data_IF_064786725564
#
_entry.id   IF_064786725564
#
_cell.length_a   1.000
_cell.length_b   1.000
_cell.length_c   1.000
_cell.angle_alpha   90.00
_cell.angle_beta   90.00
_cell.angle_gamma   90.00
#
_symmetry.space_group_name_H-M   'P 1'
#
loop_
_entity.id
_entity.type
_entity.pdbx_description
1 polymer ?
#
# COMPACT_ATOMS: atom_id res chain seq x y z
N UNK A 1 -3.89 26.31 71.59
CA UNK A 1 -3.92 27.57 71.46
C UNK A 1 -4.19 28.00 70.09
N UNK A 2 -5.31 29.02 69.56
CA UNK A 2 -5.51 29.64 68.39
C UNK A 2 -5.57 28.79 66.89
N UNK A 3 -6.47 28.92 66.46
CA UNK A 3 -6.78 28.96 64.82
C UNK A 3 -5.99 29.69 63.90
N UNK A 4 -5.84 29.57 62.87
CA UNK A 4 -6.65 30.23 61.53
C UNK A 4 -6.38 30.07 60.45
N UNK A 5 -8.21 29.46 60.11
CA UNK A 5 -8.49 29.22 58.45
C UNK A 5 -8.48 30.58 57.91
N UNK A 6 -8.65 31.17 56.63
CA UNK A 6 -9.32 30.41 55.67
C UNK A 6 -8.95 30.51 54.05
N UNK A 7 -9.54 29.88 53.27
CA UNK A 7 -10.30 29.74 51.92
C UNK A 7 -8.88 30.85 50.83
N UNK A 8 -8.66 30.15 49.51
CA UNK A 8 -9.88 30.26 48.54
C UNK A 8 -9.42 29.46 47.35
N UNK A 9 -10.41 29.30 46.41
CA UNK A 9 -10.28 28.60 44.48
C UNK A 9 -9.81 27.51 44.46
N UNK A 10 -10.55 27.14 43.34
CA UNK A 10 -11.48 27.12 42.68
C UNK A 10 -11.33 26.27 41.08
N UNK A 11 -11.27 25.09 41.18
CA UNK A 11 -12.25 24.85 39.67
C UNK A 11 -11.13 23.88 39.15
N UNK A 12 -12.01 22.87 38.46
CA UNK A 12 -11.74 22.49 36.89
C UNK A 12 -10.10 21.40 37.06
N UNK A 13 -10.16 20.43 36.57
CA UNK A 13 -10.67 19.94 35.22
C UNK A 13 -10.31 18.37 35.67
N UNK A 14 -12.02 17.58 35.05
CA UNK A 14 -11.76 16.33 34.54
C UNK A 14 -11.19 15.76 33.43
N UNK A 15 -10.48 15.12 33.84
CA UNK A 15 -9.85 14.55 32.62
C UNK A 15 -10.62 13.07 32.28
N UNK A 16 -11.31 13.37 31.31
CA UNK A 16 -12.21 12.35 30.68
C UNK A 16 -11.03 11.62 29.65
N UNK A 17 -10.79 10.85 29.80
CA UNK A 17 -9.58 9.75 29.41
C UNK A 17 -11.16 8.61 28.36
N UNK A 18 -11.37 9.91 27.80
CA UNK A 18 -12.71 9.02 26.13
C UNK A 18 -11.94 9.22 25.15
N UNK A 19 -10.40 8.34 24.68
CA UNK A 19 -9.81 8.21 23.74
C UNK A 19 -10.15 6.88 23.49
N UNK A 20 -11.05 6.53 22.73
CA UNK A 20 -11.02 5.36 22.00
C UNK A 20 -10.37 5.55 21.06
N UNK A 21 -9.07 5.35 20.72
CA UNK A 21 -8.19 4.62 19.93
C UNK A 21 -8.74 3.34 19.66
N UNK A 22 -9.92 3.84 18.51
CA UNK A 22 -10.05 2.66 17.30
C UNK A 22 -8.61 3.09 16.16
N UNK A 23 -7.82 1.78 16.65
CA UNK A 23 -6.52 1.55 15.90
C UNK A 23 -7.09 0.68 15.42
N UNK A 24 -7.72 1.09 14.21
CA UNK A 24 -8.34 0.47 12.38
C UNK A 24 -7.10 0.06 12.37
N UNK A 25 -6.80 -1.35 12.09
CA UNK A 25 -6.06 -2.46 11.71
C UNK A 25 -5.93 -2.10 10.04
N UNK A 26 -4.30 -1.55 9.61
CA UNK A 26 -3.91 -1.03 8.62
C UNK A 26 -3.84 -2.79 8.01
N UNK A 27 -4.80 -2.22 6.70
CA UNK A 27 -4.03 -3.72 5.93
C UNK A 27 -2.89 -3.61 5.03
N UNK A 28 -2.49 -2.03 4.60
CA UNK A 28 -1.92 -1.90 3.83
C UNK A 28 -1.16 -0.01 4.44
N UNK A 29 0.06 0.16 4.04
CA UNK A 29 0.68 0.67 4.74
C UNK A 29 0.99 2.35 3.38
N UNK A 30 0.34 1.95 2.17
CA UNK A 30 0.33 2.91 0.80
C UNK A 30 -0.14 2.57 -0.28
N UNK A 31 -0.27 3.11 -0.68
CA UNK A 31 -1.43 3.17 -2.54
C UNK A 31 -0.28 2.15 -3.23
N UNK A 32 -0.38 1.70 -3.61
CA UNK A 32 -0.09 1.13 -4.82
C UNK A 32 -0.29 2.19 -6.43
N UNK A 33 1.00 2.59 -7.82
CA UNK A 33 0.28 3.06 -8.91
C UNK A 33 0.29 1.87 -9.97
N UNK A 34 -0.74 1.88 -10.81
CA UNK A 34 -0.95 1.28 -12.29
C UNK A 34 -0.80 2.10 -13.11
N UNK A 35 -0.29 2.18 -14.10
CA UNK A 35 -0.56 2.71 -15.13
C UNK A 35 -0.39 1.81 -16.48
N UNK A 36 -0.57 2.30 -17.59
CA UNK A 36 -0.14 1.74 -19.24
C UNK A 36 1.30 2.97 -19.31
N UNK A 37 2.25 2.14 -19.88
CA UNK A 37 3.48 2.77 -20.84
C UNK A 37 3.51 2.33 -21.71
N UNK A 38 2.82 2.72 -22.89
CA UNK A 38 2.63 2.19 -23.73
C UNK A 38 1.35 0.61 -23.89
N UNK A 39 1.98 0.00 -24.52
CA UNK A 39 1.20 -1.36 -24.37
C UNK A 39 1.64 -2.22 -22.94
N UNK A 40 2.84 -1.53 -22.10
CA UNK A 40 3.11 -2.57 -20.97
C UNK A 40 2.49 -2.07 -19.49
N UNK A 41 1.75 -2.73 -19.12
CA UNK A 41 0.89 -2.45 -17.81
C UNK A 41 2.11 -2.07 -16.70
N UNK A 42 2.17 -1.01 -16.21
CA UNK A 42 3.11 -0.57 -14.88
C UNK A 42 2.39 -0.82 -13.74
N UNK A 43 3.01 -1.25 -12.69
CA UNK A 43 3.43 -1.29 -11.34
C UNK A 43 4.48 -0.58 -10.33
N UNK A 44 4.31 0.10 -9.48
CA UNK A 44 4.90 0.74 -8.87
C UNK A 44 4.39 1.10 -7.25
N UNK A 45 5.08 2.08 -6.51
CA UNK A 45 4.16 2.80 -5.20
C UNK A 45 4.31 4.38 -5.53
N UNK A 46 2.84 4.44 -5.23
CA UNK A 46 2.66 6.18 -4.78
C UNK A 46 3.98 6.62 -3.71
N UNK A 47 4.40 8.08 -3.72
CA UNK A 47 5.21 9.01 -3.24
C UNK A 47 5.13 8.71 -1.73
N UNK A 48 4.85 8.26 -0.91
CA UNK A 48 4.11 8.45 0.54
C UNK A 48 3.61 6.92 0.66
N UNK A 49 4.26 6.17 2.18
CA UNK A 49 3.34 5.36 2.97
C UNK A 49 3.49 5.74 4.66
N UNK A 50 2.58 5.41 5.34
CA UNK A 50 2.31 5.36 6.50
C UNK A 50 3.27 4.46 7.71
N UNK A 51 4.02 5.28 8.26
CA UNK A 51 5.31 4.43 9.85
C UNK A 51 3.83 4.23 10.97
N UNK A 52 3.85 2.98 11.67
CA UNK A 52 3.31 2.77 12.58
C UNK A 52 4.38 2.96 14.18
N UNK A 53 3.84 3.34 15.03
CA UNK A 53 4.81 3.69 15.85
C UNK A 53 4.03 4.82 16.63
N UNK A 54 4.60 5.42 18.53
CA UNK A 54 4.19 6.17 19.45
C UNK A 54 3.72 7.53 18.49
N UNK A 55 4.22 7.81 17.13
CA UNK A 55 3.75 8.82 16.82
C UNK A 55 3.52 8.63 14.83
N UNK A 56 2.37 8.29 14.69
CA UNK A 56 1.85 7.91 13.61
C UNK A 56 1.97 8.77 12.86
N UNK A 57 2.63 8.72 11.66
CA UNK A 57 2.59 9.46 10.43
C UNK A 57 2.58 9.18 8.83
N UNK A 58 2.51 9.53 8.16
CA UNK A 58 2.95 9.61 6.51
C UNK A 58 4.57 9.98 6.36
N UNK A 59 5.45 9.08 5.40
CA UNK A 59 6.58 9.44 5.33
C UNK A 59 6.94 8.98 3.52
N UNK A 60 7.43 9.48 2.82
CA UNK A 60 7.97 9.85 1.95
C UNK A 60 8.94 8.37 0.76
N UNK A 61 8.54 8.12 -0.20
CA UNK A 61 9.01 6.59 -0.89
C UNK A 61 10.59 7.40 -0.82
N UNK A 62 10.63 8.59 -1.50
CA UNK A 62 11.89 9.04 -2.19
C UNK A 62 13.10 9.92 -0.71
N UNK A 63 12.48 9.95 0.61
CA UNK A 63 12.93 10.48 1.63
C UNK A 63 13.42 9.03 2.19
N UNK A 64 12.73 7.76 1.99
CA UNK A 64 13.38 6.48 2.65
C UNK A 64 14.02 5.39 1.14
N UNK A 65 15.27 4.59 1.74
CA UNK A 65 15.49 3.47 0.98
C UNK A 65 14.18 2.77 1.22
N UNK A 66 13.50 2.34 0.54
CA UNK A 66 12.28 1.58 0.27
C UNK A 66 12.85 0.53 -0.66
N UNK A 67 12.77 -0.71 -0.27
CA UNK A 67 13.53 -1.94 -1.19
C UNK A 67 11.82 -2.89 -1.09
N UNK A 68 11.50 -3.21 -2.42
CA UNK A 68 10.68 -3.87 -2.72
C UNK A 68 11.16 -5.48 -2.83
N UNK A 69 10.53 -6.35 -1.91
CA UNK A 69 11.02 -8.03 -2.26
C UNK A 69 9.77 -8.53 -2.99
N UNK A 70 8.87 -8.15 -2.87
CA UNK A 70 7.60 -9.49 -3.43
C UNK A 70 6.77 -8.43 -4.12
N UNK A 71 6.31 -8.45 -5.21
CA UNK A 71 5.39 -8.21 -6.36
C UNK A 71 4.20 -9.45 -6.31
N UNK A 72 2.76 -9.06 -6.21
CA UNK A 72 1.58 -10.26 -6.64
C UNK A 72 0.76 -9.14 -7.33
N UNK A 73 0.12 -9.91 -8.33
CA UNK A 73 -1.14 -9.37 -9.40
C UNK A 73 -2.27 -10.45 -9.15
N UNK A 74 -3.18 -10.10 -8.85
CA UNK A 74 -4.30 -11.23 -8.64
C UNK A 74 -5.53 -10.59 -9.35
N UNK A 75 -6.19 -11.50 -10.51
CA UNK A 75 -7.77 -11.75 -10.22
C UNK A 75 -8.35 -12.22 -10.25
N UNK A 76 -10.05 -12.11 -9.84
CA UNK A 76 -10.89 -13.13 -8.89
C UNK A 76 -9.87 -13.53 -7.92
N UNK A 77 -8.95 -13.06 -7.14
CA UNK A 77 -8.57 -13.85 -6.42
C UNK A 77 -8.11 -14.82 -6.12
N UNK A 78 -7.23 -14.92 -7.78
CA UNK A 78 -5.71 -15.49 -8.12
C UNK A 78 -5.28 -14.67 -8.91
N UNK A 79 -3.47 -15.83 -8.17
CA UNK A 79 -2.26 -14.97 -8.61
C UNK A 79 -2.37 -14.92 -10.13
N UNK A 80 -2.10 -13.54 -11.15
CA UNK A 80 -1.73 -13.88 -12.41
C UNK A 80 -0.24 -13.76 -12.59
N UNK A 81 0.08 -13.09 -11.80
CA UNK A 81 1.52 -13.36 -11.87
C UNK A 81 2.08 -12.64 -10.34
N UNK A 82 3.15 -13.48 -10.02
CA UNK A 82 3.75 -13.53 -9.06
C UNK A 82 5.02 -13.51 -8.95
N UNK A 83 6.01 -12.59 -8.04
CA UNK A 83 7.59 -12.41 -8.23
C UNK A 83 7.91 -12.37 -6.55
N UNK A 84 9.24 -13.03 -5.87
CA UNK A 84 9.54 -12.33 -4.55
C UNK A 84 10.74 -12.53 -4.58
N UNK A 85 11.93 -12.12 -4.10
CA UNK A 85 13.18 -12.29 -3.60
C UNK A 85 13.40 -13.47 -2.48
N UNK A 86 14.10 -14.68 -2.78
CA UNK A 86 13.93 -15.81 -1.71
C UNK A 86 14.49 -15.06 0.00
N UNK A 87 13.83 -15.87 0.60
CA UNK A 87 13.93 -15.91 2.33
C UNK A 87 15.99 -15.72 2.42
N UNK A 88 16.08 -14.57 3.13
CA UNK A 88 17.92 -15.04 3.81
C UNK A 88 18.71 -14.50 2.52
N UNK A 89 18.34 -13.82 1.04
CA UNK A 89 18.78 -13.06 0.41
C UNK A 89 19.35 -11.91 0.73
N UNK A 90 20.86 -11.66 1.36
CA UNK A 90 20.72 -10.31 1.83
C UNK A 90 20.90 -9.09 0.55
N UNK A 91 20.80 -8.14 0.77
CA UNK A 91 21.16 -6.88 -0.17
C UNK A 91 20.13 -6.99 -1.58
N UNK A 92 19.73 -7.92 -1.92
CA UNK A 92 18.19 -8.02 -2.71
C UNK A 92 17.24 -7.41 -2.83
N UNK A 93 16.59 -7.11 -3.66
CA UNK A 93 15.28 -6.33 -3.87
C UNK A 93 15.88 -4.88 -4.67
N UNK A 94 13.78 -4.78 -5.33
CA UNK A 94 14.32 -3.50 -6.14
C UNK A 94 14.08 -2.15 -5.01
N UNK A 95 15.05 -1.36 -5.31
CA UNK A 95 14.85 0.00 -4.76
C UNK A 95 13.82 0.62 -5.18
N UNK A 96 12.63 1.28 -4.55
CA UNK A 96 11.20 1.59 -5.20
C UNK A 96 11.85 3.16 -5.37
N UNK A 97 11.91 3.79 -6.50
CA UNK A 97 11.74 5.11 -6.59
C UNK A 97 10.71 5.35 -7.21
N UNK A 98 9.84 6.83 -6.39
CA UNK A 98 8.44 7.47 -7.40
C UNK A 98 8.48 7.72 -8.96
N UNK A 99 7.26 6.95 -9.35
CA UNK A 99 7.07 6.59 -10.56
C UNK A 99 7.89 5.70 -11.33
N UNK A 100 8.66 4.74 -10.72
CA UNK A 100 9.17 4.03 -11.29
C UNK A 100 8.53 3.06 -11.69
N UNK A 101 8.54 2.13 -13.05
CA UNK A 101 8.03 1.60 -14.16
C UNK A 101 8.20 0.18 -13.75
N UNK A 102 7.60 -0.87 -13.10
CA UNK A 102 7.87 -2.18 -12.97
C UNK A 102 6.74 -3.01 -13.81
N UNK A 103 7.38 -3.19 -14.82
CA UNK A 103 6.62 -3.89 -15.97
C UNK A 103 5.75 -5.42 -15.41
N UNK A 104 4.84 -5.55 -16.07
CA UNK A 104 4.03 -7.01 -15.23
C UNK A 104 4.27 -7.65 -16.05
N UNK A 105 5.29 -8.88 -15.12
CA UNK A 105 5.88 -10.01 -15.77
C UNK A 105 7.52 -9.47 -15.92
N UNK A 106 8.22 -8.46 -15.23
CA UNK A 106 9.17 -8.34 -15.23
C UNK A 106 10.20 -7.70 -14.13
N UNK A 107 10.30 -8.38 -13.50
CA UNK A 107 11.50 -7.92 -12.17
C UNK A 107 12.97 -8.18 -12.70
N UNK A 108 14.23 -8.14 -12.07
CA UNK A 108 15.43 -8.18 -12.15
C UNK A 108 15.61 -9.52 -11.83
N UNK A 109 16.66 -10.21 -12.04
CA UNK A 109 17.10 -11.45 -11.98
C UNK A 109 17.30 -12.19 -10.44
N UNK A 110 17.35 -10.99 -9.11
CA UNK A 110 17.08 -11.61 -8.11
C UNK A 110 15.79 -11.80 -7.33
N UNK A 111 14.69 -11.96 -8.12
CA UNK A 111 13.51 -12.12 -7.67
C UNK A 111 13.69 -13.58 -8.85
N UNK A 112 12.58 -14.87 -7.65
CA UNK A 112 11.78 -16.33 -8.00
C UNK A 112 10.62 -15.53 -8.42
N UNK A 113 10.68 -16.32 -9.76
CA UNK A 113 9.06 -16.49 -9.83
C UNK A 113 8.14 -17.69 -9.23
N UNK A 114 7.19 -17.50 -8.50
CA UNK A 114 6.54 -18.12 -7.90
C UNK A 114 5.30 -17.94 -9.09
N UNK A 115 4.42 -17.42 -9.73
CA UNK A 115 3.58 -17.47 -10.89
C UNK A 115 3.53 -16.62 -12.07
N UNK A 116 4.05 -17.57 -12.82
CA UNK A 116 4.59 -16.45 -14.03
C UNK A 116 2.87 -15.86 -14.52
N UNK A 117 3.71 -14.68 -15.20
CA UNK A 117 2.83 -13.54 -15.76
C UNK A 117 1.90 -14.49 -17.00
N UNK A 118 0.41 -14.06 -17.21
CA UNK A 118 -0.14 -14.51 -17.17
C UNK A 118 -0.98 -13.33 -18.44
N UNK A 119 -1.69 -13.90 -19.64
CA UNK A 119 -1.84 -13.05 -20.89
C UNK A 119 -3.03 -12.06 -19.62
N UNK A 120 -2.66 -10.54 -20.58
CA UNK A 120 -3.66 -9.24 -19.68
C UNK A 120 -5.11 -9.71 -20.13
N UNK A 121 -6.40 -9.66 -19.22
CA UNK A 121 -7.52 -9.84 -19.80
C UNK A 121 -8.22 -8.52 -18.92
N UNK A 122 -9.24 -8.35 -19.93
CA UNK A 122 -10.14 -6.75 -19.21
C UNK A 122 -10.73 -7.65 -17.77
N UNK A 123 -10.68 -6.94 -16.38
CA UNK A 123 -11.99 -7.11 -15.85
C UNK A 123 -10.90 -6.26 -14.50
N UNK A 124 -11.08 -6.71 -13.30
CA UNK A 124 -10.86 -6.02 -12.33
C UNK A 124 -9.49 -6.94 -11.75
N UNK A 125 -8.66 -6.06 -11.09
CA UNK A 125 -7.43 -6.54 -10.36
C UNK A 125 -6.95 -6.40 -9.17
N UNK A 126 -5.91 -6.73 -8.26
CA UNK A 126 -5.47 -6.16 -6.90
C UNK A 126 -3.76 -6.53 -7.56
N UNK A 127 -3.05 -5.51 -7.17
CA UNK A 127 -1.75 -5.20 -6.68
C UNK A 127 -1.54 -5.50 -5.60
N UNK A 128 -0.37 -5.80 -5.40
CA UNK A 128 0.07 -6.20 -3.37
C UNK A 128 2.29 -5.76 -4.05
N UNK A 129 2.37 -4.84 -3.47
CA UNK A 129 3.82 -4.32 -3.69
C UNK A 129 4.22 -4.53 -2.18
N UNK A 130 5.66 -5.57 -1.99
CA UNK A 130 5.60 -5.60 -0.29
C UNK A 130 7.21 -5.31 -0.15
N UNK A 131 7.78 -4.21 0.56
CA UNK A 131 8.47 -3.17 0.67
C UNK A 131 9.03 -3.83 2.23
N UNK A 132 10.09 -3.00 2.16
CA UNK A 132 10.88 -2.59 3.69
C UNK A 132 11.65 -1.47 3.63
N UNK A 133 11.66 -0.38 4.93
CA UNK A 133 12.97 0.50 4.60
C UNK A 133 13.75 0.28 5.48
N UNK A 134 15.04 1.14 5.37
CA UNK A 134 16.29 1.36 5.85
C UNK A 134 16.23 1.00 7.22
N UNK A 135 14.64 1.23 8.17
CA UNK A 135 14.55 0.79 9.67
C UNK A 135 13.82 -0.09 9.99
N UNK A 136 13.60 -1.04 8.62
CA UNK A 136 13.10 -3.12 8.52
C UNK A 136 11.56 -2.76 8.80
N UNK A 137 11.13 -1.22 9.04
CA UNK A 137 9.66 -0.72 8.62
C UNK A 137 8.99 -1.42 7.53
N UNK A 138 7.51 -2.09 8.25
CA UNK A 138 7.35 -2.49 6.90
C UNK A 138 6.72 -1.29 5.98
N UNK A 139 6.71 -1.73 4.79
CA UNK A 139 6.13 -0.96 3.94
C UNK A 139 5.15 -1.63 2.73
N UNK A 140 4.05 -1.93 3.01
CA UNK A 140 2.66 -2.35 2.00
C UNK A 140 2.27 -1.40 1.25
N UNK A 141 2.32 -1.26 -0.02
CA UNK A 141 1.35 -0.90 -0.92
C UNK A 141 0.57 -1.76 -1.90
N UNK A 142 -0.56 -1.42 -1.57
CA UNK A 142 -1.92 -2.14 -2.55
C UNK A 142 -3.01 -0.71 -3.48
N UNK A 143 -3.18 -1.43 -4.66
CA UNK A 143 -4.37 -1.07 -5.48
C UNK A 143 -5.37 -1.67 -5.99
N UNK A 144 -6.26 -1.70 -6.10
CA UNK A 144 -7.35 -1.97 -7.07
C UNK A 144 -7.90 -1.56 -7.93
N UNK A 145 -7.88 -2.11 -9.31
CA UNK A 145 -8.12 -1.00 -10.54
C UNK A 145 -9.09 -2.26 -11.58
N UNK A 146 -8.94 -1.48 -12.51
CA UNK A 146 -9.67 -2.17 -13.57
C UNK A 146 -9.08 -2.36 -14.89
N UNK A 147 -8.80 -2.67 -15.46
CA UNK A 147 -7.82 -3.25 -16.79
C UNK A 147 -9.41 -3.36 -18.04
N UNK A 148 -9.12 -2.36 -18.76
CA UNK A 148 -9.97 -2.44 -20.11
C UNK A 148 -9.12 -2.46 -21.51
N UNK A 149 -10.10 -3.32 -22.25
CA UNK A 149 -9.58 -2.83 -23.85
C UNK A 149 -9.75 -1.66 -24.42
N UNK A 150 -9.42 -0.99 -24.79
CA UNK A 150 -9.95 -0.11 -25.65
C UNK A 150 -9.56 -0.18 -27.06
N UNK A 151 -10.07 0.70 -28.11
CA UNK A 151 -9.65 0.83 -29.16
C UNK A 151 -8.51 1.34 -29.38
N UNK A 152 -7.58 2.08 -28.71
CA UNK A 152 -5.89 2.16 -28.95
C UNK A 152 -5.41 1.08 -28.19
N UNK A 153 -5.78 0.52 -26.83
CA UNK A 153 -4.90 -0.57 -26.05
C UNK A 153 -5.62 -1.02 -25.07
N UNK A 154 -5.15 -1.21 -24.27
CA UNK A 154 -4.71 -1.79 -22.80
C UNK A 154 -4.88 0.20 -21.93
N UNK A 155 -6.36 0.33 -21.55
CA UNK A 155 -6.49 1.05 -20.47
C UNK A 155 -6.59 0.69 -18.99
N UNK A 156 -5.61 1.23 -18.12
CA UNK A 156 -5.98 1.25 -16.35
C UNK A 156 -7.24 2.54 -16.01
N UNK A 157 -8.33 2.10 -15.56
CA UNK A 157 -8.97 2.44 -15.05
C UNK A 157 -9.52 2.58 -13.56
N UNK A 158 -10.71 2.98 -12.76
CA UNK A 158 -10.91 2.75 -11.40
C UNK A 158 -11.89 1.80 -10.86
N UNK A 159 -11.22 1.14 -9.95
CA UNK A 159 -12.08 0.18 -9.22
C UNK A 159 -12.96 0.79 -7.97
N UNK A 160 -14.24 0.70 -8.31
CA UNK A 160 -14.83 1.27 -6.80
C UNK A 160 -16.02 0.56 -6.17
N UNK A 161 -15.58 0.53 -4.39
CA UNK A 161 -16.76 -0.16 -4.12
C UNK A 161 -18.26 0.45 -4.28
N UNK A 162 -19.44 -0.14 -4.76
CA UNK A 162 -20.15 0.42 -4.65
C UNK A 162 -21.41 0.13 -3.43
N UNK A 163 -21.67 -0.13 -2.35
CA UNK A 163 -22.39 -0.06 -0.90
C UNK A 163 -23.17 -0.61 -1.73
N UNK A 164 -24.53 -0.13 -2.32
CA UNK A 164 -25.61 -0.55 -2.72
C UNK A 164 -25.49 -1.89 -3.04
N UNK A 165 -24.43 -2.36 -3.82
CA UNK A 165 -24.33 -3.87 -4.42
C UNK A 165 -23.59 -4.40 -3.35
N UNK A 166 -22.65 -3.77 -2.47
CA UNK A 166 -21.88 -4.74 -1.44
C UNK A 166 -20.51 -5.65 -1.94
N UNK A 167 -20.35 -4.84 -3.10
CA UNK A 167 -19.11 -5.42 -3.97
C UNK A 167 -18.25 -4.08 -4.71
N UNK A 168 -17.13 -4.74 -5.18
CA UNK A 168 -16.20 -3.39 -6.26
C UNK A 168 -16.45 -3.67 -7.82
N UNK A 169 -16.46 -2.54 -8.56
CA UNK A 169 -16.69 -2.82 -9.66
C UNK A 169 -15.79 -1.82 -10.26
N UNK A 170 -15.78 -2.16 -11.69
CA UNK A 170 -15.39 -1.49 -12.54
C UNK A 170 -16.27 0.07 -13.25
N UNK A 171 -15.44 0.93 -13.10
CA UNK A 171 -16.65 2.56 -13.18
C UNK A 171 -16.09 2.44 -14.76
N UNK A 172 -17.15 2.62 -15.64
CA UNK A 172 -16.89 3.04 -17.07
C UNK A 172 -16.32 4.09 -16.94
#
# INVERSE_FOLDING_TARGET
MRHCFPELLGGLLAVVLAGSVQATSRHHDGEARVWMNGEQLCVGATGTYEVGGLFSGSTKVADNVVTLHSVSVLRDAKETWAQSVPPGTPGAGLRLVADQCIGYGRLPADFVTSTPAQPLQAGMYEVYLLAGDQKRRRAWFYKRFCLERGGEGWRVGEARFVESAGQWQCVP
#
